data_IF_574149973023
#
_entry.id   IF_574149973023
#
_cell.length_a   1.000
_cell.length_b   1.000
_cell.length_c   1.000
_cell.angle_alpha   90.00
_cell.angle_beta   90.00
_cell.angle_gamma   90.00
#
_symmetry.space_group_name_H-M   'P 1'
#
loop_
_entity.id
_entity.type
_entity.pdbx_description
1 polymer ?
#
# COMPACT_ATOMS: atom_id res chain seq x y z
N UNK A 1 -9.91 14.01 -8.35
CA UNK A 1 -9.44 13.22 -7.18
C UNK A 1 -7.96 14.77 -7.01
N UNK A 2 -7.72 14.24 -6.04
CA UNK A 2 -7.23 15.97 -5.59
C UNK A 2 -5.43 14.91 -4.63
N UNK A 3 -4.66 15.94 -5.13
CA UNK A 3 -3.32 15.44 -4.86
C UNK A 3 -3.38 15.89 -3.30
N UNK A 4 -3.20 15.38 -2.27
CA UNK A 4 -2.68 16.05 -0.77
C UNK A 4 -1.87 15.58 -0.31
N UNK A 5 -0.66 16.46 0.71
CA UNK A 5 -0.22 15.89 1.22
C UNK A 5 -0.56 15.35 2.56
N UNK A 6 0.29 14.26 3.46
CA UNK A 6 -0.25 13.24 4.17
C UNK A 6 0.36 14.29 5.88
N UNK A 7 -0.32 13.85 6.82
CA UNK A 7 0.19 14.15 8.06
C UNK A 7 2.00 14.40 8.54
N UNK A 8 2.39 13.62 7.64
CA UNK A 8 3.96 13.74 8.05
C UNK A 8 4.82 14.98 7.29
N UNK A 9 3.76 16.00 6.39
CA UNK A 9 3.93 16.98 5.32
C UNK A 9 5.55 16.29 4.19
N UNK A 10 5.20 15.04 4.28
CA UNK A 10 6.32 14.42 3.27
C UNK A 10 6.01 13.62 2.33
N UNK A 11 5.09 12.46 2.87
CA UNK A 11 4.25 12.22 1.93
C UNK A 11 2.89 12.41 1.26
N UNK A 12 2.92 12.11 -0.21
CA UNK A 12 1.81 12.46 -1.00
C UNK A 12 0.90 11.80 -1.36
N UNK A 13 -0.49 12.35 -1.21
CA UNK A 13 -1.31 10.54 -1.96
C UNK A 13 -2.20 11.34 -2.85
N UNK A 14 -3.27 10.95 -3.72
CA UNK A 14 -3.77 11.02 -4.53
C UNK A 14 -5.18 10.95 -3.95
N UNK A 15 -6.51 11.56 -3.71
CA UNK A 15 -7.49 11.28 -2.57
C UNK A 15 -8.84 11.83 -2.76
N UNK A 16 -10.11 11.10 -2.57
CA UNK A 16 -11.02 11.20 -3.26
C UNK A 16 -12.28 11.23 -2.59
N UNK A 17 -11.93 11.36 -1.30
CA UNK A 17 -12.93 11.66 -0.16
C UNK A 17 -12.06 11.61 1.00
N UNK A 18 -13.08 12.23 2.11
CA UNK A 18 -12.33 12.84 3.19
C UNK A 18 -11.91 11.77 4.38
N UNK A 19 -13.08 10.53 4.14
CA UNK A 19 -12.72 9.44 5.11
C UNK A 19 -12.50 8.20 3.91
N UNK A 20 -11.51 8.17 3.52
CA UNK A 20 -11.33 7.17 2.46
C UNK A 20 -11.51 5.93 2.48
N UNK A 21 -11.87 4.82 2.20
CA UNK A 21 -12.25 3.42 2.97
C UNK A 21 -11.14 2.19 2.43
N UNK A 22 -10.51 3.35 1.03
CA UNK A 22 -9.27 2.05 0.56
C UNK A 22 -8.31 2.33 0.32
N UNK A 23 -6.74 1.97 0.67
CA UNK A 23 -5.59 2.89 0.48
C UNK A 23 -5.05 1.22 -0.77
N UNK A 24 -3.99 2.19 -1.71
CA UNK A 24 -3.82 1.92 -2.65
C UNK A 24 -2.30 1.70 -2.76
N UNK A 25 -1.66 0.76 -2.79
CA UNK A 25 -0.09 0.74 -2.72
C UNK A 25 0.36 0.38 -4.12
N UNK A 26 1.37 1.24 -4.72
CA UNK A 26 1.95 0.99 -5.70
C UNK A 26 3.25 0.03 -5.76
N UNK A 27 3.76 -0.77 -7.03
CA UNK A 27 5.16 -1.49 -6.99
C UNK A 27 5.95 -0.44 -6.83
N UNK A 28 7.23 -1.31 -6.83
CA UNK A 28 8.53 -0.54 -6.76
C UNK A 28 8.70 0.42 -8.28
N UNK A 29 9.09 1.62 -7.96
CA UNK A 29 9.21 1.85 -9.02
C UNK A 29 7.87 3.19 -10.10
N UNK A 30 6.38 2.70 -9.29
CA UNK A 30 5.41 3.31 -9.53
C UNK A 30 5.06 4.44 -8.56
N UNK A 31 3.41 4.74 -8.75
CA UNK A 31 3.13 6.16 -7.96
C UNK A 31 1.98 6.06 -7.93
N UNK A 32 1.40 6.83 -7.09
CA UNK A 32 0.01 7.16 -6.99
C UNK A 32 -1.21 6.86 -8.28
N UNK A 33 -0.55 7.19 -9.06
CA UNK A 33 -1.55 7.63 -10.45
C UNK A 33 -1.70 6.50 -10.98
N UNK A 34 -0.37 4.88 -10.54
CA UNK A 34 -1.23 4.37 -11.22
C UNK A 34 -2.29 3.34 -10.97
N UNK A 35 -3.32 3.77 -10.23
CA UNK A 35 -4.18 3.26 -9.82
C UNK A 35 -5.58 4.53 -10.27
N UNK A 36 -5.01 5.58 -11.12
CA UNK A 36 -6.17 5.96 -11.72
C UNK A 36 -7.09 5.53 -12.35
N UNK A 37 -6.90 4.50 -13.10
CA UNK A 37 -7.77 3.72 -13.49
C UNK A 37 -8.96 3.44 -12.79
N UNK A 38 -9.12 2.66 -11.38
CA UNK A 38 -9.44 2.27 -10.76
C UNK A 38 -10.01 2.93 -9.54
N UNK A 39 -9.28 3.62 -9.08
CA UNK A 39 -9.36 4.57 -7.72
C UNK A 39 -10.79 5.17 -7.62
N UNK A 40 -11.32 5.98 -8.66
CA UNK A 40 -12.15 6.07 -8.59
C UNK A 40 -13.37 5.79 -8.39
N UNK A 41 -13.55 4.49 -8.92
CA UNK A 41 -14.68 3.67 -8.33
C UNK A 41 -14.84 3.46 -6.67
N UNK A 42 -14.11 4.19 -5.75
CA UNK A 42 -14.00 3.85 -4.64
C UNK A 42 -14.00 4.92 -3.71
N UNK A 43 -14.40 5.21 -2.71
CA UNK A 43 -13.86 6.18 -1.79
C UNK A 43 -12.02 5.83 -1.43
N UNK A 44 -11.63 6.48 -1.68
CA UNK A 44 -9.92 5.73 -1.72
C UNK A 44 -9.03 7.02 -1.62
N UNK A 45 -7.91 6.48 -1.35
CA UNK A 45 -6.19 7.16 -1.04
C UNK A 45 -5.34 5.79 -1.69
N UNK A 46 -4.93 6.64 -3.06
CA UNK A 46 -3.44 6.02 -3.18
C UNK A 46 -2.29 6.77 -2.91
N UNK A 47 -1.04 5.97 -2.12
CA UNK A 47 0.03 6.75 -1.39
C UNK A 47 0.83 6.46 -2.69
N UNK A 48 1.78 7.84 -2.70
CA UNK A 48 3.44 7.66 -3.08
C UNK A 48 3.98 7.18 -2.03
N UNK A 49 4.55 6.39 -2.24
CA UNK A 49 5.31 5.42 -1.70
C UNK A 49 6.77 6.48 -1.21
N UNK A 50 7.44 6.53 -0.08
CA UNK A 50 8.42 7.39 -0.10
C UNK A 50 9.16 7.44 -0.52
N UNK A 51 10.06 8.47 -1.57
CA UNK A 51 10.91 8.18 -2.65
C UNK A 51 10.40 7.83 -3.78
N UNK A 52 9.07 7.41 -4.03
CA UNK A 52 8.84 8.02 -5.22
C UNK A 52 7.94 8.59 -5.22
N UNK A 53 7.40 8.55 -6.37
CA UNK A 53 6.15 10.10 -6.66
C UNK A 53 6.60 11.09 -6.59
N UNK A 54 6.09 11.94 -5.83
CA UNK A 54 5.88 13.47 -4.85
C UNK A 54 6.42 13.07 -3.68
N UNK A 55 6.67 11.94 -2.97
CA UNK A 55 6.85 11.98 -1.27
C UNK A 55 8.58 11.47 -1.32
N UNK A 56 8.31 12.59 -0.26
CA UNK A 56 10.10 12.49 -0.04
C UNK A 56 10.99 11.09 0.16
N UNK A 57 12.17 11.12 -0.02
CA UNK A 57 12.55 10.04 0.20
C UNK A 57 12.99 9.21 1.80
N UNK A 58 12.49 7.93 1.66
CA UNK A 58 13.08 7.48 3.71
C UNK A 58 14.29 7.68 3.37
N UNK A 59 14.79 8.19 5.33
CA UNK A 59 15.83 8.76 5.10
C UNK A 59 16.78 6.98 6.15
N UNK A 60 15.79 6.01 6.53
CA UNK A 60 16.59 4.91 7.10
C UNK A 60 16.36 3.87 5.85
N UNK A 61 17.06 2.86 6.32
CA UNK A 61 17.17 1.72 5.39
C UNK A 61 15.93 1.12 5.47
N UNK A 62 14.94 0.74 4.25
CA UNK A 62 13.94 0.66 3.75
C UNK A 62 14.07 -0.73 3.94
N UNK A 63 12.59 -1.38 4.02
CA UNK A 63 12.70 -2.64 3.77
C UNK A 63 10.57 -2.88 3.85
N UNK A 64 9.55 -3.61 3.26
CA UNK A 64 8.51 -3.65 3.56
C UNK A 64 8.23 -3.84 4.74
N UNK A 65 8.92 -3.97 5.52
CA UNK A 65 8.48 -3.74 6.82
C UNK A 65 9.17 -2.59 7.58
N UNK A 66 9.66 -2.06 7.79
CA UNK A 66 10.06 -0.47 7.36
C UNK A 66 8.98 0.47 6.95
N UNK A 67 8.81 0.18 5.96
CA UNK A 67 7.73 1.12 5.07
C UNK A 67 6.58 1.42 6.03
N UNK A 68 5.94 0.28 6.22
CA UNK A 68 4.54 -0.76 6.61
C UNK A 68 5.02 -0.06 8.15
N UNK A 69 5.67 0.15 9.36
CA UNK A 69 5.79 0.39 10.25
C UNK A 69 6.00 2.36 9.82
N UNK A 70 6.20 2.79 9.32
CA UNK A 70 6.19 4.40 8.80
C UNK A 70 4.74 4.66 8.17
N UNK A 71 4.02 3.85 7.29
CA UNK A 71 3.03 4.10 6.83
C UNK A 71 2.15 4.01 8.08
N UNK A 72 1.77 3.42 8.57
CA UNK A 72 0.80 2.81 9.52
C UNK A 72 0.22 4.12 10.20
N UNK A 73 1.08 4.82 10.56
CA UNK A 73 0.81 6.57 11.76
C UNK A 73 0.01 7.60 10.81
N UNK A 74 0.43 7.23 9.18
CA UNK A 74 -0.07 8.37 8.25
C UNK A 74 -0.98 8.12 7.49
N UNK A 75 -1.93 6.49 7.17
CA UNK A 75 -2.84 6.53 6.54
C UNK A 75 -3.84 6.29 7.49
N UNK A 76 -5.00 7.02 6.65
CA UNK A 76 -6.26 7.65 7.35
C UNK A 76 -6.64 6.43 8.57
N UNK A 77 -7.05 6.67 9.60
CA UNK A 77 -8.17 5.45 10.11
C UNK A 77 -9.20 5.29 9.49
N UNK A 78 -9.92 5.89 9.08
CA UNK A 78 -11.33 5.36 7.96
C UNK A 78 -10.50 4.10 7.08
N UNK A 79 -9.22 3.96 6.32
CA UNK A 79 -8.96 3.20 5.80
C UNK A 79 -9.59 1.70 6.58
N UNK A 80 -10.04 0.91 5.97
CA UNK A 80 -10.48 -0.37 6.09
C UNK A 80 -9.62 -1.53 5.51
N UNK A 81 -9.49 -1.39 4.37
CA UNK A 81 -8.90 -2.31 3.03
C UNK A 81 -7.50 -1.58 2.47
N UNK A 82 -6.71 -2.55 2.24
CA UNK A 82 -5.32 -2.19 1.55
C UNK A 82 -5.45 -2.88 0.44
N UNK A 83 -4.92 -2.32 -0.42
CA UNK A 83 -4.87 -3.00 -1.83
C UNK A 83 -2.69 -2.83 -2.22
N UNK A 84 -2.65 -3.56 -2.55
CA UNK A 84 -0.86 -3.26 -2.81
C UNK A 84 -0.68 -4.18 -3.89
N UNK A 85 0.13 -4.13 -4.53
CA UNK A 85 0.70 -4.57 -6.06
C UNK A 85 1.91 -4.85 -5.69
N UNK A 86 2.28 -5.81 -5.81
CA UNK A 86 3.66 -6.31 -6.25
C UNK A 86 4.71 -5.68 -4.79
N UNK A 87 5.75 -5.07 -4.41
CA UNK A 87 6.45 -4.58 -3.51
C UNK A 87 5.59 -3.82 -2.67
N UNK A 88 4.07 -3.23 -3.04
CA UNK A 88 3.17 -2.21 -2.24
C UNK A 88 2.32 -3.53 -1.07
N UNK A 89 2.13 -4.98 -2.37
CA UNK A 89 1.92 -6.22 -1.49
C UNK A 89 2.82 -6.39 -0.73
N UNK A 90 3.91 -6.08 -0.32
CA UNK A 90 4.50 -7.14 0.58
C UNK A 90 4.07 -6.04 1.87
N UNK A 91 4.48 -4.46 1.82
CA UNK A 91 3.89 -3.92 2.70
C UNK A 91 2.92 -4.08 3.48
N UNK A 92 1.93 -3.92 2.12
CA UNK A 92 0.21 -4.44 2.58
C UNK A 92 0.32 -5.55 3.64
N UNK A 93 0.86 -6.80 3.49
CA UNK A 93 1.36 -7.99 4.67
C UNK A 93 1.67 -7.26 5.76
N UNK A 94 2.67 -6.02 5.73
CA UNK A 94 2.98 -6.03 6.95
C UNK A 94 2.60 -5.39 7.63
N UNK A 95 1.70 -4.00 7.28
CA UNK A 95 0.38 -3.32 7.59
C UNK A 95 -0.74 -4.46 8.82
N UNK A 96 -1.01 -5.58 7.74
CA UNK A 96 -1.73 -5.68 8.53
C UNK A 96 -1.90 -6.88 9.67
N UNK A 97 -0.11 -6.80 10.04
CA UNK A 97 0.07 -7.00 11.46
C UNK A 97 0.39 -6.15 12.68
N UNK A 98 0.26 -4.79 11.93
CA UNK A 98 0.70 -3.73 12.52
C UNK A 98 -0.76 -3.40 13.07
N UNK A 99 -2.27 -3.03 12.56
CA UNK A 99 -3.50 -2.78 12.69
C UNK A 99 -4.60 -3.71 11.60
N UNK A 100 -4.94 -4.11 12.33
CA UNK A 100 -6.50 -4.69 12.20
C UNK A 100 -7.65 -4.48 11.04
N UNK A 101 -7.18 -4.58 9.39
CA UNK A 101 -7.93 -4.32 8.38
C UNK A 101 -9.07 -5.08 7.76
N UNK A 102 -10.14 -5.12 7.47
CA UNK A 102 -11.32 -5.68 7.10
C UNK A 102 -10.66 -6.93 5.80
N UNK A 103 -9.88 -6.36 5.13
CA UNK A 103 -9.24 -6.73 3.68
C UNK A 103 -7.89 -6.29 3.49
N UNK A 104 -7.19 -7.39 3.13
CA UNK A 104 -5.83 -6.86 2.58
C UNK A 104 -5.73 -7.78 1.11
N UNK A 105 -5.39 -7.10 -0.48
CA UNK A 105 -5.78 -7.47 -1.16
C UNK A 105 -4.63 -7.20 -1.95
N UNK A 106 -3.64 -8.42 -2.52
CA UNK A 106 -2.42 -8.19 -3.08
C UNK A 106 -2.30 -8.75 -4.25
N UNK A 107 -1.53 -8.01 -5.39
CA UNK A 107 -1.88 -8.68 -6.68
C UNK A 107 0.06 -7.94 -7.03
N UNK A 108 -0.16 -9.30 -7.66
CA UNK A 108 1.31 -9.89 -8.35
C UNK A 108 2.37 -9.54 -7.19
N UNK A 109 2.41 -10.51 -6.15
CA UNK A 109 3.35 -10.22 -5.14
C UNK A 109 3.77 -11.12 -4.29
N UNK A 110 5.14 -11.61 -4.47
CA UNK A 110 5.23 -13.11 -3.60
C UNK A 110 5.21 -12.53 -2.18
N UNK A 111 4.52 -13.66 -1.82
CA UNK A 111 4.03 -13.32 -0.30
C UNK A 111 4.92 -13.89 0.73
N UNK A 112 6.07 -15.25 -0.02
CA UNK A 112 7.15 -15.75 0.71
C UNK A 112 8.81 -16.16 0.29
N UNK A 113 9.81 -16.13 0.88
CA UNK A 113 10.98 -16.22 0.24
C UNK A 113 10.61 -17.40 -0.73
N UNK A 114 11.48 -17.45 -1.90
CA UNK A 114 11.46 -18.57 -2.47
C UNK A 114 12.55 -18.27 -3.42
N UNK A 115 13.18 -19.45 -3.90
CA UNK A 115 14.56 -19.47 -4.74
C UNK A 115 13.69 -19.32 -6.11
N UNK A 116 14.81 -18.75 -6.87
CA UNK A 116 14.37 -18.39 -8.65
C UNK A 116 13.87 -19.67 -9.35
N UNK A 117 14.46 -20.77 -8.87
CA UNK A 117 13.87 -22.14 -9.70
C UNK A 117 12.05 -22.58 -9.34
N UNK A 118 11.89 -21.93 -8.08
CA UNK A 118 10.18 -22.02 -7.43
C UNK A 118 9.84 -20.96 -7.64
N UNK A 119 10.28 -19.82 -7.87
CA UNK A 119 9.63 -18.34 -8.06
C UNK A 119 7.82 -18.86 -8.57
N UNK A 120 6.98 -18.26 -7.55
CA UNK A 120 5.57 -18.07 -8.03
C UNK A 120 5.22 -17.32 -7.76
N UNK A 121 4.80 -16.66 -8.89
CA UNK A 121 4.01 -14.85 -8.88
C UNK A 121 2.42 -15.36 -8.67
N UNK A 122 2.06 -14.33 -7.52
CA UNK A 122 0.39 -14.26 -7.74
C UNK A 122 -0.47 -13.07 -8.05
N UNK A 123 -1.16 -13.59 -9.14
CA UNK A 123 -1.65 -12.59 -10.17
C UNK A 123 -2.75 -11.71 -8.66
N UNK A 124 -3.42 -12.29 -7.83
CA UNK A 124 -4.30 -11.86 -7.19
C UNK A 124 -4.69 -12.63 -5.79
N UNK A 125 -4.56 -11.71 -4.90
CA UNK A 125 -4.55 -12.66 -3.44
C UNK A 125 -5.32 -11.84 -2.44
N UNK A 126 -6.50 -12.41 -1.98
CA UNK A 126 -7.09 -11.73 -0.74
C UNK A 126 -6.55 -11.93 0.27
N UNK A 127 -5.95 -11.19 1.55
CA UNK A 127 -5.86 -11.96 2.22
C UNK A 127 -7.06 -11.29 3.91
N UNK A 128 -7.74 -12.09 4.45
CA UNK A 128 -8.00 -11.54 6.12
C UNK A 128 -7.39 -10.89 7.00
N UNK A 129 -7.42 -9.80 7.81
CA UNK A 129 -6.57 -9.13 8.53
C UNK A 129 -6.58 -10.60 9.74
N UNK A 130 -7.23 -11.51 9.57
CA UNK A 130 -6.94 -12.47 10.82
C UNK A 130 -5.92 -13.86 10.58
N UNK A 131 -6.04 -13.71 9.10
CA UNK A 131 -4.64 -15.22 8.80
C UNK A 131 -4.13 -14.32 7.49
N UNK A 132 -3.47 -15.22 6.76
CA UNK A 132 -3.22 -15.69 5.27
C UNK A 132 -3.47 -16.24 4.50
N UNK A 133 -3.87 -16.10 3.58
CA UNK A 133 -4.80 -17.42 2.73
C UNK A 133 -4.09 -17.42 1.02
#
# INVERSE_FOLDING_TARGET
>A
MITKILSDNLTYSQINSENPKICFLHGWGGESSNWKNISGEFESIALDIPGFGKSVPFEKSFSPKTYAEYLIDIIPDSVEIIVGHSYGGRIAVHLSRLKKYKKIVVIASPLVKVDKAKAVSYTHLTLPTKRIV
#
